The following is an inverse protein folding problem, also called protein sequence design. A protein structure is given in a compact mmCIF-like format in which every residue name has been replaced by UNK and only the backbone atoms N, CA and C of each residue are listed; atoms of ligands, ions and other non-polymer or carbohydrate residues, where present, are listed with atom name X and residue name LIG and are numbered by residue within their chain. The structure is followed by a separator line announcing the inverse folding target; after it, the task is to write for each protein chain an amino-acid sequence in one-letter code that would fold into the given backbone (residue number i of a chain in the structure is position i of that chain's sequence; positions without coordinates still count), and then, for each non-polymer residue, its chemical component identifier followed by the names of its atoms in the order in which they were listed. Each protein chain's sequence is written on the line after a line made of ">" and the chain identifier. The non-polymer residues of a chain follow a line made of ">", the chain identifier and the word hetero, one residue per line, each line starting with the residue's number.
data_IF_797235531596
#
_entry.id   IF_797235531596
#
_cell.length_a   1.000
_cell.length_b   1.000
_cell.length_c   1.000
_cell.angle_alpha   90.00
_cell.angle_beta   90.00
_cell.angle_gamma   90.00
#
_symmetry.space_group_name_H-M   'P 1'
#
loop_
_entity.id
_entity.type
_entity.pdbx_description
1 polymer ?
#
# COMPACT_ATOMS: atom_id res chain seq x y z
N UNK A 1 -11.77 -9.83 -17.35
CA UNK A 1 -11.30 -9.13 -16.47
C UNK A 1 -10.95 -9.17 -14.81
N UNK A 2 -9.52 -9.33 -14.93
CA UNK A 2 -8.61 -8.36 -15.11
C UNK A 2 -7.14 -8.86 -14.56
N UNK A 3 -6.45 -8.91 -15.39
CA UNK A 3 -5.13 -9.46 -15.32
C UNK A 3 -4.23 -8.35 -14.37
N UNK A 4 -4.29 -7.40 -14.33
CA UNK A 4 -3.70 -6.18 -13.86
C UNK A 4 -2.83 -6.20 -12.51
N UNK A 5 -2.71 -7.16 -11.79
CA UNK A 5 -2.68 -7.17 -10.18
C UNK A 5 -1.02 -7.10 -9.12
N UNK A 6 -0.17 -8.26 -9.97
CA UNK A 6 0.81 -7.65 -9.36
C UNK A 6 1.84 -7.72 -10.66
N UNK A 7 2.50 -6.48 -10.09
CA UNK A 7 3.98 -5.78 -10.72
C UNK A 7 3.94 -5.28 -11.70
N UNK A 8 3.60 -4.25 -11.98
CA UNK A 8 4.18 -4.11 -13.71
C UNK A 8 5.87 -3.77 -13.58
N UNK A 9 6.64 -4.54 -14.45
CA UNK A 9 7.97 -3.91 -14.63
C UNK A 9 7.95 -3.92 -16.31
N UNK A 10 8.88 -2.61 -15.96
CA UNK A 10 9.14 -1.80 -17.20
C UNK A 10 10.07 -2.00 -17.99
N UNK A 11 10.16 -3.14 -18.70
CA UNK A 11 11.37 -4.08 -19.67
C UNK A 11 11.92 -3.15 -20.70
N UNK A 12 12.93 -2.58 -20.70
CA UNK A 12 13.75 -1.97 -22.10
C UNK A 12 14.65 -2.99 -22.47
N UNK A 13 13.93 -3.52 -23.51
CA UNK A 13 14.39 -4.67 -24.29
C UNK A 13 14.46 -3.96 -26.15
N UNK A 14 15.91 -3.90 -26.45
CA UNK A 14 15.71 -2.96 -27.82
C UNK A 14 15.05 -2.09 -28.20
N UNK A 15 15.48 -0.87 -27.01
CA UNK A 15 14.69 0.16 -27.11
C UNK A 15 13.08 0.32 -27.38
N UNK A 16 12.58 -0.56 -26.86
CA UNK A 16 11.18 -1.01 -26.91
C UNK A 16 11.15 -1.50 -25.69
N UNK A 17 9.97 -0.02 -24.94
CA UNK A 17 9.59 0.05 -23.67
C UNK A 17 8.68 -1.20 -23.83
N UNK A 18 8.41 -2.01 -23.18
CA UNK A 18 7.43 -3.36 -23.01
C UNK A 18 7.21 -3.09 -21.45
N UNK A 19 5.89 -2.62 -21.25
CA UNK A 19 5.16 -3.07 -20.13
C UNK A 19 5.33 -4.76 -19.63
N UNK A 20 6.35 -4.46 -18.63
CA UNK A 20 5.69 -6.50 -18.64
C UNK A 20 4.88 -6.30 -16.90
N UNK A 21 3.79 -6.83 -17.04
CA UNK A 21 3.10 -7.27 -16.30
C UNK A 21 3.54 -8.61 -16.07
N UNK A 22 4.17 -8.38 -14.65
CA UNK A 22 4.14 -9.68 -13.44
C UNK A 22 3.18 -10.62 -13.78
N UNK A 23 3.29 -11.73 -14.73
CA UNK A 23 2.38 -12.65 -14.78
C UNK A 23 2.63 -13.14 -12.93
N UNK A 24 2.49 -12.56 -12.23
CA UNK A 24 2.41 -13.31 -11.18
C UNK A 24 1.32 -14.44 -11.06
N UNK A 25 1.58 -15.81 -10.68
CA UNK A 25 1.23 -17.61 -11.46
C UNK A 25 -0.41 -17.16 -10.56
N UNK A 26 -1.26 -16.32 -10.72
CA UNK A 26 -2.47 -15.49 -10.57
C UNK A 26 -3.26 -17.01 -10.01
N UNK A 27 -3.01 -17.94 -10.80
CA UNK A 27 -3.87 -19.35 -10.56
C UNK A 27 -3.14 -19.90 -9.27
N UNK A 28 -1.47 -20.26 -9.40
CA UNK A 28 -1.18 -20.77 -7.97
C UNK A 28 -1.99 -19.85 -6.89
N UNK A 29 -1.54 -18.13 -6.64
CA UNK A 29 -2.71 -17.27 -6.28
C UNK A 29 -4.37 -18.26 -5.80
N UNK A 30 -4.90 -18.30 -6.47
CA UNK A 30 -5.99 -18.41 -6.76
C UNK A 30 -6.33 -19.61 -5.90
N UNK A 31 -5.70 -20.68 -6.73
CA UNK A 31 -5.99 -22.21 -6.20
C UNK A 31 -4.67 -22.53 -6.10
N UNK A 32 -4.08 -22.21 -4.80
CA UNK A 32 -2.91 -22.80 -4.29
C UNK A 32 -2.94 -24.13 -4.14
N UNK A 33 -1.50 -24.51 -4.79
CA UNK A 33 -1.28 -26.32 -4.26
C UNK A 33 -0.31 -26.74 -3.66
N UNK A 34 -0.72 -27.85 -2.66
CA UNK A 34 0.46 -28.17 -1.82
C UNK A 34 1.59 -28.90 -3.03
N UNK A 35 2.95 -28.10 -3.10
CA UNK A 35 4.36 -27.86 -3.64
C UNK A 35 4.75 -29.55 -2.84
N UNK A 36 5.21 -30.25 -3.90
CA UNK A 36 6.19 -31.66 -3.62
C UNK A 36 6.91 -31.19 -2.80
N UNK A 37 7.13 -32.68 -1.45
CA UNK A 37 7.58 -32.39 -0.62
C UNK A 37 8.46 -31.02 0.14
N UNK A 38 7.36 -30.14 0.59
CA UNK A 38 7.25 -28.88 1.17
C UNK A 38 7.59 -29.80 2.82
N UNK A 39 6.67 -30.69 3.19
CA UNK A 39 7.08 -31.27 4.79
C UNK A 39 8.24 -31.23 4.92
N UNK A 40 9.30 -31.47 4.16
CA UNK A 40 10.80 -31.68 4.82
C UNK A 40 11.59 -30.36 4.47
N UNK A 41 11.03 -29.44 4.10
CA UNK A 41 11.91 -28.11 3.84
C UNK A 41 11.14 -26.77 4.73
N UNK A 42 12.39 -26.38 4.90
CA UNK A 42 12.14 -25.19 5.94
C UNK A 42 11.95 -23.74 5.23
N UNK A 43 11.52 -22.62 6.10
CA UNK A 43 11.80 -21.55 5.32
C UNK A 43 12.86 -20.66 6.59
N UNK A 44 13.62 -20.03 6.17
CA UNK A 44 13.74 -19.09 7.04
C UNK A 44 13.57 -17.82 7.29
N UNK A 45 13.28 -16.88 7.36
CA UNK A 45 12.59 -15.30 7.05
C UNK A 45 13.46 -14.52 8.52
N UNK A 46 13.75 -13.32 7.92
CA UNK A 46 14.66 -12.16 8.62
C UNK A 46 13.63 -11.34 9.17
N UNK A 47 13.29 -11.02 9.70
CA UNK A 47 12.63 -9.72 9.86
C UNK A 47 10.90 -10.07 10.41
N UNK A 48 9.94 -9.28 11.01
CA UNK A 48 8.79 -9.39 10.76
C UNK A 48 7.94 -8.14 10.50
N UNK A 49 8.70 -8.08 9.29
CA UNK A 49 7.25 -6.50 8.57
C UNK A 49 6.74 -7.08 8.23
N UNK A 50 5.77 -6.29 7.69
CA UNK A 50 4.52 -6.81 6.96
C UNK A 50 4.77 -8.13 5.84
N UNK A 51 5.41 -7.41 4.96
CA UNK A 51 5.97 -8.81 4.11
C UNK A 51 6.53 -10.05 4.69
N UNK A 52 7.43 -9.92 5.47
CA UNK A 52 7.58 -11.07 6.14
C UNK A 52 6.85 -11.79 6.50
N UNK A 53 5.41 -11.54 7.48
CA UNK A 53 4.67 -11.79 8.08
C UNK A 53 2.95 -12.17 7.19
N UNK A 54 3.36 -11.55 6.24
CA UNK A 54 2.07 -12.20 4.84
C UNK A 54 3.39 -13.38 4.30
N UNK A 55 4.40 -13.38 3.97
CA UNK A 55 5.06 -14.50 3.61
C UNK A 55 5.18 -15.89 4.73
N UNK A 56 5.36 -15.91 5.34
CA UNK A 56 5.07 -16.62 6.39
C UNK A 56 3.71 -17.13 6.64
N UNK A 57 2.59 -16.31 6.56
CA UNK A 57 1.27 -17.05 6.16
C UNK A 57 0.89 -17.77 5.17
N UNK A 58 1.47 -17.22 4.43
CA UNK A 58 1.02 -17.84 2.64
C UNK A 58 2.09 -19.51 2.52
N UNK A 59 3.18 -19.46 3.36
CA UNK A 59 3.78 -20.71 2.98
C UNK A 59 2.77 -21.48 4.13
N UNK A 60 2.37 -21.47 4.96
CA UNK A 60 1.51 -22.25 5.94
C UNK A 60 -0.05 -22.19 5.02
N UNK A 61 -0.59 -21.91 4.99
CA UNK A 61 -1.72 -21.49 4.29
C UNK A 61 -2.10 -21.78 2.86
N UNK A 62 -1.07 -21.43 1.87
CA UNK A 62 -1.36 -21.72 0.93
C UNK A 62 -0.49 -23.16 0.18
N UNK A 63 1.08 -22.58 0.73
CA UNK A 63 1.97 -23.88 1.06
C UNK A 63 2.06 -24.85 1.50
N UNK A 64 1.40 -24.82 2.43
CA UNK A 64 1.26 -26.11 2.83
C UNK A 64 2.15 -26.41 3.91
N UNK A 65 3.16 -25.53 4.31
CA UNK A 65 3.90 -25.63 4.98
C UNK A 65 4.48 -26.38 6.16
N UNK A 66 4.42 -27.16 6.91
CA UNK A 66 4.24 -27.03 8.61
C UNK A 66 4.50 -25.97 9.51
N UNK A 67 3.97 -25.48 9.82
CA UNK A 67 4.32 -24.19 10.67
C UNK A 67 5.45 -24.40 11.60
N UNK A 68 6.00 -25.60 12.35
CA UNK A 68 7.19 -25.84 13.00
C UNK A 68 8.47 -25.81 12.09
N UNK A 69 7.94 -25.82 10.65
CA UNK A 69 9.15 -25.52 9.32
C UNK A 69 10.03 -23.90 9.34
N UNK A 70 8.78 -23.04 9.72
CA UNK A 70 8.71 -21.64 9.19
C UNK A 70 9.48 -21.37 10.78
N UNK A 71 10.79 -20.34 9.98
CA UNK A 71 11.58 -19.48 11.38
C UNK A 71 11.73 -18.55 10.99
N UNK A 72 11.40 -17.84 11.52
CA UNK A 72 11.40 -15.39 11.98
C UNK A 72 12.06 -15.64 12.99
N UNK A 73 13.58 -14.76 12.71
CA UNK A 73 14.11 -14.13 12.94
C UNK A 73 13.88 -12.25 13.57
N UNK A 74 13.61 -12.07 14.74
CA UNK A 74 13.67 -10.73 14.77
C UNK A 74 14.37 -10.50 15.45
N UNK A 75 14.88 -8.56 15.22
CA UNK A 75 15.94 -8.16 16.16
C UNK A 75 15.02 -7.63 17.36
N UNK A 76 14.20 -6.81 16.94
CA UNK A 76 13.63 -5.93 17.52
C UNK A 76 12.76 -6.89 18.81
N UNK A 77 12.05 -6.55 19.89
CA UNK A 77 11.11 -7.09 20.74
C UNK A 77 9.67 -7.25 20.27
N UNK A 78 9.22 -6.25 19.75
CA UNK A 78 8.22 -5.79 18.79
C UNK A 78 8.06 -6.40 17.23
N UNK A 79 7.36 -7.10 17.22
CA UNK A 79 6.93 -7.67 15.76
C UNK A 79 6.20 -6.39 15.02
N UNK A 80 6.48 -6.12 13.49
CA UNK A 80 6.08 -5.41 13.02
C UNK A 80 6.55 -5.06 11.69
N UNK A 81 7.92 -4.45 12.05
CA UNK A 81 8.90 -3.60 11.36
C UNK A 81 8.27 -2.37 11.68
N UNK A 82 8.44 -1.40 10.43
CA UNK A 82 7.94 -0.19 10.45
C UNK A 82 6.40 0.42 10.55
N UNK A 83 5.72 -1.25 10.84
CA UNK A 83 4.21 -1.22 11.04
C UNK A 83 3.84 -1.62 12.00
N UNK A 84 4.69 -1.43 13.16
CA UNK A 84 4.44 -1.48 14.53
C UNK A 84 3.45 -0.64 15.06
N UNK A 85 3.10 -1.43 16.37
CA UNK A 85 2.11 -0.32 16.87
C UNK A 85 1.93 -1.16 18.22
N UNK A 86 2.10 0.22 19.15
CA UNK A 86 2.03 0.04 20.49
C UNK A 86 0.73 -0.20 21.14
N UNK A 87 0.24 -0.56 22.12
CA UNK A 87 -1.34 -0.37 23.05
C UNK A 87 -0.30 0.43 24.22
N UNK A 88 -0.96 1.22 24.81
CA UNK A 88 -0.75 2.61 25.57
C UNK A 88 -2.55 2.23 26.53
N UNK A 89 -2.32 1.68 28.11
CA UNK A 89 -3.31 1.92 28.99
C UNK A 89 -3.89 3.08 28.86
N UNK A 90 -5.30 3.23 28.78
CA UNK A 90 -5.95 4.27 28.90
C UNK A 90 -5.86 5.07 27.46
N UNK A 91 -4.93 5.09 26.30
CA UNK A 91 -5.48 5.94 25.46
C UNK A 91 -5.41 5.09 24.29
N UNK A 92 -5.09 3.26 23.93
CA UNK A 92 -5.64 2.87 22.75
C UNK A 92 -4.01 2.62 22.23
N UNK A 93 -4.11 1.99 21.01
CA UNK A 93 -3.34 1.90 20.00
C UNK A 93 -2.69 3.29 19.06
N UNK A 94 -1.49 3.30 19.67
CA UNK A 94 -0.61 4.25 18.66
C UNK A 94 0.21 3.87 17.70
N UNK A 95 0.37 3.85 16.18
CA UNK A 95 1.26 3.76 15.19
C UNK A 95 2.33 5.09 14.69
N UNK A 96 3.03 4.38 14.12
CA UNK A 96 3.85 5.53 13.18
C UNK A 96 2.99 5.51 12.13
N UNK A 97 3.28 7.06 11.89
CA UNK A 97 2.68 7.84 10.12
C UNK A 97 1.15 7.29 9.65
N UNK A 98 1.09 7.49 8.82
CA UNK A 98 -0.43 7.36 8.12
C UNK A 98 0.17 5.94 7.39
N UNK A 99 -1.27 5.31 7.52
CA UNK A 99 -1.23 3.91 6.79
C UNK A 99 -2.34 3.73 5.88
N UNK A 100 -2.48 4.32 5.17
CA UNK A 100 -3.16 4.68 3.62
C UNK A 100 -3.11 2.93 3.06
N UNK A 101 -4.23 3.36 2.12
CA UNK A 101 -4.37 2.06 1.87
C UNK A 101 -4.89 1.77 0.49
N UNK A 102 -4.54 1.17 -0.56
CA UNK A 102 -5.46 0.94 -1.92
C UNK A 102 -6.09 -0.13 -2.21
N UNK A 103 -7.24 0.17 -2.96
CA UNK A 103 -8.30 -0.64 -3.35
C UNK A 103 -7.01 -1.88 -4.16
N UNK A 104 -6.36 -1.71 -4.32
CA UNK A 104 -5.55 -2.52 -5.34
C UNK A 104 -4.38 -3.15 -4.78
N UNK A 105 -4.38 -3.49 -3.75
CA UNK A 105 -3.78 -3.84 -2.82
C UNK A 105 -4.34 -5.77 -2.45
N UNK A 106 -4.38 -6.51 -3.50
CA UNK A 106 -4.85 -7.59 -3.50
C UNK A 106 -4.51 -8.76 -2.78
N UNK A 107 -3.16 -8.59 -2.68
CA UNK A 107 -2.63 -9.42 -2.05
C UNK A 107 -2.55 -9.31 -0.37
N UNK A 108 -2.53 -7.98 -0.27
CA UNK A 108 -2.84 -7.48 1.63
C UNK A 108 -4.62 -7.73 1.31
N UNK A 109 -5.59 -7.48 0.74
CA UNK A 109 -6.87 -7.84 1.30
C UNK A 109 -7.22 -9.46 1.00
N UNK A 110 -6.35 -10.32 0.58
CA UNK A 110 -6.47 -11.49 0.55
C UNK A 110 -6.00 -12.23 1.95
N UNK A 111 -4.63 -11.58 2.42
CA UNK A 111 -4.24 -11.83 3.95
C UNK A 111 -5.18 -11.17 4.71
N UNK A 112 -5.54 -10.16 5.15
CA UNK A 112 -6.77 -9.85 6.08
C UNK A 112 -8.16 -10.21 6.16
N UNK A 113 -8.47 -10.87 4.82
CA UNK A 113 -9.60 -11.76 4.64
C UNK A 113 -9.28 -13.22 5.54
N UNK A 114 -7.82 -13.92 5.96
CA UNK A 114 -7.64 -14.74 6.71
C UNK A 114 -7.29 -14.54 7.80
N UNK A 115 -6.72 -13.04 8.48
CA UNK A 115 -6.58 -12.44 9.49
C UNK A 115 -7.51 -12.21 10.32
N UNK A 116 -7.74 -13.37 11.33
CA UNK A 116 -8.95 -13.10 12.93
C UNK A 116 -8.84 -11.50 13.59
N UNK A 117 -10.01 -11.02 13.64
CA UNK A 117 -9.75 -10.02 14.41
C UNK A 117 -9.59 -10.04 15.83
N UNK A 118 -9.17 -9.36 16.51
CA UNK A 118 -8.65 -9.53 17.77
C UNK A 118 -9.88 -9.12 18.58
N UNK A 119 -10.67 -8.24 18.53
CA UNK A 119 -11.82 -7.55 18.78
C UNK A 119 -13.11 -7.93 18.89
N UNK A 120 -13.14 -8.34 17.40
CA UNK A 120 -14.52 -8.77 17.77
C UNK A 120 -14.60 -10.72 16.91
N UNK A 121 -15.22 -11.54 17.74
CA UNK A 121 -15.26 -13.09 16.90
C UNK A 121 -15.73 -13.56 15.84
N UNK A 122 -15.24 -14.14 15.27
CA UNK A 122 -15.74 -14.42 13.87
C UNK A 122 -16.13 -13.70 12.90
N UNK A 123 -14.79 -12.53 13.12
CA UNK A 123 -15.09 -11.28 11.75
C UNK A 123 -13.55 -11.50 11.63
N UNK A 124 -13.12 -11.23 10.13
CA UNK A 124 -11.63 -11.16 10.03
C UNK A 124 -11.29 -9.55 9.95
N UNK A 125 -9.99 -9.09 10.01
CA UNK A 125 -9.39 -8.12 9.60
C UNK A 125 -10.02 -7.26 8.65
N UNK A 126 -10.52 -7.78 7.29
CA UNK A 126 -11.16 -7.10 6.52
C UNK A 126 -12.27 -6.52 6.50
N UNK A 127 -13.15 -7.36 6.82
CA UNK A 127 -14.02 -7.30 7.75
C UNK A 127 -14.70 -5.93 8.29
N UNK A 128 -13.89 -5.84 9.19
CA UNK A 128 -13.92 -4.89 9.95
C UNK A 128 -13.33 -3.36 9.39
N UNK A 129 -12.27 -3.51 8.85
CA UNK A 129 -11.56 -2.38 7.64
C UNK A 129 -12.50 -1.83 6.94
N UNK A 130 -13.73 -2.93 6.14
CA UNK A 130 -14.63 -3.06 5.52
C UNK A 130 -15.81 -1.70 5.83
N UNK A 131 -16.09 -2.14 7.38
CA UNK A 131 -17.20 -1.41 7.95
C UNK A 131 -16.88 -0.22 8.56
N UNK A 132 -15.23 -0.17 9.07
CA UNK A 132 -15.34 0.66 9.37
C UNK A 132 -15.20 2.23 8.37
N UNK A 133 -14.65 1.91 7.09
CA UNK A 133 -14.76 2.62 6.02
C UNK A 133 -16.22 2.91 5.53
N UNK A 134 -17.12 2.15 5.33
CA UNK A 134 -18.42 2.04 5.39
C UNK A 134 -18.88 3.17 6.50
N UNK A 135 -18.97 3.09 7.61
CA UNK A 135 -19.24 4.17 8.34
C UNK A 135 -19.22 5.41 8.31
N UNK A 136 -17.44 5.57 8.15
CA UNK A 136 -16.79 6.63 7.78
C UNK A 136 -16.00 6.35 6.94
N UNK A 137 -16.49 7.04 5.28
CA UNK A 137 -15.84 7.01 3.86
C UNK A 137 -14.94 7.85 4.27
N UNK A 138 -13.29 7.06 4.43
CA UNK A 138 -11.91 8.19 4.64
C UNK A 138 -11.94 8.48 3.25
N UNK A 139 -12.85 9.25 1.94
CA UNK A 139 -12.39 9.24 0.66
C UNK A 139 -10.90 10.89 0.57
N UNK A 140 -10.05 10.58 1.39
CA UNK A 140 -8.85 10.96 1.26
C UNK A 140 -9.32 12.50 1.44
N UNK A 141 -10.28 12.55 2.20
CA UNK A 141 -10.34 14.28 2.00
C UNK A 141 -9.19 14.54 3.27
N UNK A 142 -8.53 15.49 3.21
CA UNK A 142 -8.15 16.33 3.46
C UNK A 142 -8.26 16.77 5.33
N UNK A 143 -8.32 16.02 6.32
CA UNK A 143 -8.73 17.21 7.57
C UNK A 143 -7.98 17.31 7.75
N UNK A 144 -7.92 19.07 8.33
CA UNK A 144 -6.73 19.68 8.94
C UNK A 144 -7.21 20.64 10.20
N UNK A 145 -6.84 20.86 11.11
CA UNK A 145 -7.25 21.57 12.62
C UNK A 145 -6.26 22.89 12.52
N UNK A 146 -6.97 24.21 13.00
CA UNK A 146 -6.51 25.10 13.23
C UNK A 146 -6.46 25.49 14.76
N UNK A 147 -5.68 26.65 15.22
CA UNK A 147 -5.69 27.30 16.39
C UNK A 147 -6.71 25.96 17.57
N UNK A 148 -5.78 24.94 17.61
CA UNK A 148 -5.74 24.00 18.73
C UNK A 148 -6.78 23.33 18.75
N UNK A 149 -7.40 22.83 17.33
CA UNK A 149 -8.68 21.84 17.23
C UNK A 149 -9.77 21.75 16.46
N UNK A 150 -9.59 23.40 16.30
CA UNK A 150 -10.85 24.24 15.27
C UNK A 150 -10.78 23.86 13.55
N UNK A 151 -11.70 23.11 13.34
CA UNK A 151 -11.66 22.54 11.81
C UNK A 151 -11.07 23.38 10.55
N UNK A 152 -10.26 23.46 10.31
CA UNK A 152 -9.74 24.33 9.19
C UNK A 152 -10.80 24.36 7.72
N UNK A 153 -11.70 23.48 7.78
CA UNK A 153 -12.88 23.30 6.43
C UNK A 153 -11.95 23.54 4.80
N UNK A 154 -11.19 22.95 5.08
CA UNK A 154 -10.00 22.62 3.84
C UNK A 154 -11.27 21.78 2.92
N UNK A 155 -12.52 21.67 3.19
CA UNK A 155 -13.12 20.75 2.19
C UNK A 155 -12.81 19.90 1.34
N UNK A 156 -11.66 19.37 1.30
CA UNK A 156 -11.12 18.22 0.15
C UNK A 156 -10.68 19.17 -1.03
N UNK A 157 -10.54 20.60 -0.58
CA UNK A 157 -10.02 20.93 -2.13
C UNK A 157 -8.66 21.77 -1.65
N UNK A 158 -8.11 22.06 -2.66
CA UNK A 158 -6.32 22.09 -2.92
C UNK A 158 -6.25 23.26 -3.35
N UNK A 159 -7.35 24.22 -3.51
CA UNK A 159 -6.78 25.57 -3.78
C UNK A 159 -6.03 25.42 -5.38
N UNK A 160 -6.38 24.69 -6.11
CA UNK A 160 -5.56 24.56 -7.63
C UNK A 160 -6.15 25.50 -8.08
N UNK A 161 -6.12 26.65 -8.94
CA UNK A 161 -6.12 27.71 -9.93
C UNK A 161 -6.53 26.34 -11.07
N UNK A 162 -7.43 26.77 -12.33
CA UNK A 162 -8.07 26.39 -12.94
C UNK A 162 -6.83 25.69 -13.99
N UNK A 163 -5.54 26.56 -14.49
CA UNK A 163 -4.41 26.14 -15.27
C UNK A 163 -4.00 25.29 -14.29
N UNK A 164 -3.68 25.72 -12.90
CA UNK A 164 -2.69 23.86 -12.15
C UNK A 164 -3.60 22.61 -12.61
N UNK A 165 -4.83 23.02 -12.32
CA UNK A 165 -5.68 21.85 -12.62
C UNK A 165 -5.76 21.12 -13.90
N UNK A 166 -5.75 22.33 -15.11
CA UNK A 166 -5.30 22.04 -16.50
C UNK A 166 -3.86 21.09 -16.77
N UNK A 167 -2.79 21.88 -16.22
CA UNK A 167 -1.50 21.15 -16.45
C UNK A 167 -1.64 19.74 -15.57
N UNK A 168 -2.27 19.63 -14.32
CA UNK A 168 -2.28 18.06 -13.65
C UNK A 168 -3.04 17.37 -14.32
N UNK A 169 -3.83 17.64 -15.02
CA UNK A 169 -5.17 16.72 -16.18
C UNK A 169 -4.35 16.34 -17.19
N UNK A 170 -3.28 17.57 -17.61
CA UNK A 170 -2.29 16.95 -18.60
C UNK A 170 -1.27 15.58 -18.86
N UNK A 171 -0.48 15.83 -17.26
CA UNK A 171 -0.25 14.22 -17.27
C UNK A 171 -0.90 12.98 -17.37
N UNK A 172 -2.15 13.05 -17.32
CA UNK A 172 -2.88 11.56 -17.32
C UNK A 172 -2.94 11.78 -18.68
N UNK A 173 -2.82 12.24 -19.33
CA UNK A 173 -2.99 12.74 -21.30
C UNK A 173 -1.36 12.11 -21.82
N UNK A 174 -0.23 12.41 -21.26
CA UNK A 174 0.86 12.14 -22.05
C UNK A 174 1.12 11.08 -21.55
N UNK A 175 1.46 10.25 -22.94
CA UNK A 175 2.37 9.11 -22.96
C UNK A 175 3.65 9.20 -22.23
N UNK A 176 3.87 7.64 -21.61
CA UNK A 176 5.03 7.79 -20.93
C UNK A 176 6.23 8.08 -22.00
N UNK A 177 6.63 7.88 -22.67
CA UNK A 177 7.58 8.06 -23.93
C UNK A 177 8.01 9.09 -23.83
N UNK A 178 7.30 10.56 -23.38
CA UNK A 178 7.54 11.48 -23.14
C UNK A 178 7.39 12.30 -22.00
N UNK A 179 7.21 11.54 -21.08
CA UNK A 179 7.92 11.98 -19.76
C UNK A 179 9.10 11.08 -19.16
N UNK A 180 9.89 10.26 -19.60
CA UNK A 180 10.94 9.31 -19.02
C UNK A 180 12.47 10.15 -19.03
N UNK A 181 12.43 11.23 -20.10
CA UNK A 181 13.73 11.89 -20.08
C UNK A 181 12.97 13.08 -18.93
N UNK A 182 12.28 13.41 -18.73
CA UNK A 182 11.48 14.43 -17.65
C UNK A 182 11.70 15.45 -16.60
N UNK A 183 12.34 15.85 -15.98
CA UNK A 183 12.00 16.11 -14.57
C UNK A 183 10.83 17.13 -14.18
N UNK A 184 10.10 16.56 -13.35
CA UNK A 184 8.86 17.37 -12.91
C UNK A 184 8.84 18.55 -12.75
N UNK A 185 9.36 19.33 -12.49
CA UNK A 185 9.90 21.21 -12.82
C UNK A 185 9.98 21.42 -14.30
N UNK A 186 9.91 20.38 -15.28
CA UNK A 186 10.15 20.33 -16.62
C UNK A 186 9.10 20.71 -17.17
N UNK A 187 8.27 19.27 -16.64
CA UNK A 187 6.52 19.53 -16.80
C UNK A 187 5.53 20.45 -16.33
N UNK A 188 5.52 21.61 -15.51
CA UNK A 188 4.22 21.49 -14.44
C UNK A 188 5.22 23.30 -14.67
N UNK A 189 4.11 24.53 -14.48
CA UNK A 189 4.44 25.46 -14.56
C UNK A 189 4.93 25.48 -12.87
N UNK A 190 4.91 26.84 -12.66
CA UNK A 190 5.12 27.63 -11.39
C UNK A 190 4.11 27.33 -10.62
N UNK A 191 3.06 27.57 -10.98
CA UNK A 191 1.51 27.83 -10.52
C UNK A 191 1.26 26.08 -9.66
N UNK A 192 1.94 25.39 -10.10
CA UNK A 192 1.19 23.62 -9.89
C UNK A 192 2.11 23.74 -8.45
N UNK A 193 3.81 24.11 -8.26
CA UNK A 193 4.37 24.09 -7.26
C UNK A 193 3.93 24.65 -6.20
N UNK A 194 3.35 26.01 -6.40
CA UNK A 194 2.97 27.21 -5.61
C UNK A 194 1.58 26.29 -4.99
N UNK A 195 1.18 25.37 -5.07
CA UNK A 195 -0.50 25.05 -4.95
C UNK A 195 -0.35 24.14 -3.78
N UNK A 196 -1.05 23.86 -2.88
CA UNK A 196 -1.22 23.16 -1.61
C UNK A 196 -1.39 21.37 -2.06
N UNK A 197 -1.56 21.46 -3.21
CA UNK A 197 -1.30 20.10 -3.70
C UNK A 197 -0.23 19.58 -4.07
N UNK A 198 0.86 20.06 -4.21
CA UNK A 198 2.03 19.94 -4.38
C UNK A 198 2.68 19.74 -3.12
N UNK A 199 2.36 20.38 -2.55
CA UNK A 199 2.67 20.47 -0.85
C UNK A 199 2.59 19.19 -0.57
N UNK A 200 1.25 18.58 -0.43
CA UNK A 200 0.50 17.29 -0.37
C UNK A 200 1.42 16.11 -1.60
N UNK A 201 1.24 16.50 -2.36
CA UNK A 201 1.87 15.76 -3.60
C UNK A 201 3.49 14.86 -3.18
N UNK A 202 4.43 16.33 -3.07
CA UNK A 202 5.60 15.76 -3.02
C UNK A 202 6.20 15.25 -1.57
N UNK A 203 4.97 15.91 -0.50
CA UNK A 203 5.17 15.12 0.78
C UNK A 203 4.73 13.43 1.08
N UNK A 204 3.34 13.32 0.57
CA UNK A 204 3.14 11.63 0.57
C UNK A 204 4.23 10.72 -0.76
N UNK A 205 5.09 11.47 -1.15
CA UNK A 205 5.73 10.38 -2.49
C UNK A 205 7.01 11.04 -2.26
N UNK A 206 7.60 11.60 -1.06
CA UNK A 206 9.20 12.19 -0.90
C UNK A 206 9.49 12.54 -2.04
N UNK A 207 9.02 13.34 -2.84
CA UNK A 207 9.73 14.13 -4.62
C UNK A 207 10.91 14.85 -3.73
N UNK A 208 11.93 15.26 -4.57
CA UNK A 208 12.82 16.55 -4.25
C UNK A 208 12.66 16.92 -5.59
N UNK A 209 12.56 18.30 -5.47
CA UNK A 209 12.70 19.30 -6.74
C UNK A 209 13.78 18.88 -7.72
#
# INVERSE_FOLDING_TARGET
>A
MTSSLVGSEMCIRDRVFCMYYSSGNYEAFAHPKKPEGVERKSAYIIGTGLAALTAACYLVRDGQMPGKRVHIFEKDPVAGGACDGYEFQNIGYVMRGGREMDNHFEVMWDLFRSVPSIETEGVSVLDEYYWLNKKDPNYSLMRATQNRGESAHTDGKFGLSDKAAMEIMRLFFTPDEQLYDKRINEFFDDEVFDSNFWLYWRTMFAFEN
#
